data_IF_529693367105
#
_entry.id   IF_529693367105
#
_cell.length_a   1.000
_cell.length_b   1.000
_cell.length_c   1.000
_cell.angle_alpha   90.00
_cell.angle_beta   90.00
_cell.angle_gamma   90.00
#
_symmetry.space_group_name_H-M   'P 1'
#
loop_
_entity.id
_entity.type
_entity.pdbx_description
1 polymer ?
#
# COMPACT_ATOMS: atom_id res chain seq x y z
N UNK A 1 8.31 7.51 -18.67
CA UNK A 1 8.99 6.35 -18.94
C UNK A 1 10.18 7.09 -19.65
N UNK A 2 11.20 6.51 -19.19
CA UNK A 2 12.77 6.44 -20.06
C UNK A 2 12.48 5.79 -20.82
N UNK A 3 12.82 5.72 -21.85
CA UNK A 3 13.48 5.16 -22.52
C UNK A 3 14.83 4.22 -22.70
N UNK A 4 14.86 2.98 -21.96
CA UNK A 4 15.44 2.07 -22.00
C UNK A 4 15.87 2.06 -23.35
N UNK A 5 17.66 2.51 -23.18
CA UNK A 5 18.36 2.22 -24.69
C UNK A 5 19.34 1.43 -24.61
N UNK A 6 19.43 0.50 -23.89
CA UNK A 6 20.18 -0.48 -23.22
C UNK A 6 19.28 -1.93 -23.03
N UNK A 7 19.20 -2.52 -24.34
CA UNK A 7 18.94 -3.96 -23.88
C UNK A 7 19.44 -5.25 -22.92
N UNK A 8 20.33 -4.63 -22.67
CA UNK A 8 21.11 -6.15 -21.96
C UNK A 8 20.47 -5.82 -20.33
N UNK A 9 20.05 -4.74 -19.86
CA UNK A 9 19.18 -4.90 -18.75
C UNK A 9 17.97 -5.09 -18.86
N UNK A 10 17.20 -5.43 -19.90
CA UNK A 10 15.78 -5.55 -19.71
C UNK A 10 15.82 -6.89 -19.09
N UNK A 11 14.09 -7.36 -18.55
CA UNK A 11 13.98 -8.40 -18.12
C UNK A 11 13.79 -9.18 -18.91
N UNK A 12 14.31 -10.58 -18.61
CA UNK A 12 13.87 -12.41 -19.62
C UNK A 12 13.39 -12.54 -18.52
N UNK A 13 11.84 -12.77 -19.73
CA UNK A 13 11.05 -13.90 -18.79
C UNK A 13 11.24 -15.12 -19.16
N UNK A 14 11.30 -16.28 -18.33
CA UNK A 14 11.39 -17.46 -18.74
C UNK A 14 10.29 -18.31 -18.02
N UNK A 15 9.82 -19.27 -19.53
CA UNK A 15 8.69 -20.11 -19.04
C UNK A 15 8.97 -21.53 -19.10
N UNK A 16 7.75 -21.95 -18.62
CA UNK A 16 8.33 -23.65 -19.03
C UNK A 16 7.43 -23.77 -20.09
N UNK A 17 7.28 -25.49 -20.30
CA UNK A 17 6.86 -25.72 -21.89
C UNK A 17 5.76 -25.70 -21.74
N UNK A 18 4.86 -25.30 -21.06
CA UNK A 18 3.16 -24.86 -20.72
C UNK A 18 2.88 -23.45 -20.66
N UNK A 19 3.84 -22.54 -20.68
CA UNK A 19 3.84 -21.60 -20.97
C UNK A 19 3.76 -20.49 -19.39
N UNK A 20 3.73 -21.46 -18.19
CA UNK A 20 3.97 -20.90 -16.73
C UNK A 20 5.46 -20.07 -16.67
N UNK A 21 5.42 -18.81 -16.17
CA UNK A 21 6.08 -18.20 -15.98
C UNK A 21 7.32 -18.93 -14.63
N UNK A 22 8.04 -19.46 -14.44
CA UNK A 22 9.54 -19.76 -13.91
C UNK A 22 10.07 -18.34 -12.93
N UNK A 23 10.79 -17.72 -14.08
CA UNK A 23 11.11 -16.33 -13.23
C UNK A 23 11.45 -15.17 -14.43
N UNK A 24 11.63 -14.16 -13.71
CA UNK A 24 11.48 -12.80 -14.67
C UNK A 24 13.17 -12.61 -13.81
N UNK A 25 14.33 -12.25 -14.96
CA UNK A 25 15.25 -12.00 -14.62
C UNK A 25 16.07 -10.80 -15.19
N UNK A 26 17.15 -9.85 -14.75
CA UNK A 26 18.14 -9.12 -15.58
C UNK A 26 19.59 -9.63 -15.67
N UNK A 27 19.88 -9.11 -16.89
CA UNK A 27 21.59 -9.81 -17.22
C UNK A 27 22.56 -8.52 -16.80
N UNK A 28 22.26 -7.41 -17.32
CA UNK A 28 22.94 -6.63 -17.19
C UNK A 28 23.87 -5.66 -15.90
N UNK A 29 22.70 -5.45 -15.32
CA UNK A 29 22.69 -4.09 -14.05
C UNK A 29 24.06 -4.29 -13.41
N UNK A 30 24.69 -5.35 -13.34
CA UNK A 30 26.18 -5.48 -12.88
C UNK A 30 27.24 -4.54 -13.37
N UNK A 31 26.56 -4.23 -14.63
CA UNK A 31 27.83 -3.35 -15.41
C UNK A 31 27.91 -2.06 -14.83
N UNK A 32 26.03 -1.79 -14.14
CA UNK A 32 26.40 -0.21 -13.58
C UNK A 32 26.43 0.01 -12.27
N UNK A 33 26.89 -1.43 -11.63
CA UNK A 33 27.66 -1.55 -10.15
C UNK A 33 26.54 -2.08 -9.21
N UNK A 34 25.38 -2.52 -9.51
CA UNK A 34 23.61 -2.94 -9.17
C UNK A 34 23.78 -4.72 -8.97
N UNK A 35 23.67 -5.48 -8.73
CA UNK A 35 23.36 -6.65 -8.51
C UNK A 35 22.13 -7.16 -9.80
N UNK A 36 21.82 -8.08 -10.64
CA UNK A 36 21.11 -8.14 -11.17
C UNK A 36 19.72 -8.74 -10.76
N UNK A 37 18.35 -8.77 -11.54
CA UNK A 37 17.04 -8.91 -10.23
C UNK A 37 16.71 -10.20 -10.98
N UNK A 38 15.83 -10.79 -9.56
CA UNK A 38 15.42 -12.24 -10.08
C UNK A 38 14.23 -12.12 -9.36
N UNK A 39 12.91 -12.52 -10.14
CA UNK A 39 11.78 -12.25 -9.73
C UNK A 39 11.25 -13.57 -10.14
N UNK A 40 11.20 -14.96 -8.91
CA UNK A 40 10.79 -16.42 -9.01
C UNK A 40 9.31 -16.89 -8.74
N UNK A 41 8.40 -15.58 -8.95
CA UNK A 41 6.95 -15.64 -8.72
C UNK A 41 6.29 -16.10 -9.46
N UNK A 42 5.28 -16.02 -10.08
CA UNK A 42 4.01 -16.50 -10.75
C UNK A 42 3.36 -15.08 -11.11
N UNK A 43 3.30 -13.77 -11.07
CA UNK A 43 2.82 -12.53 -10.96
C UNK A 43 2.49 -11.90 -12.55
N UNK A 44 1.68 -11.50 -12.55
CA UNK A 44 1.09 -11.20 -14.01
C UNK A 44 2.11 -10.12 -14.32
N UNK A 45 2.30 -9.15 -13.30
CA UNK A 45 2.60 -7.52 -13.63
C UNK A 45 3.95 -8.26 -12.77
N UNK A 46 4.57 -9.15 -13.11
CA UNK A 46 6.26 -9.17 -12.54
C UNK A 46 7.18 -8.48 -13.27
N UNK A 47 7.22 -8.47 -14.59
CA UNK A 47 7.99 -8.17 -15.48
C UNK A 47 7.85 -6.03 -15.50
N UNK A 48 6.57 -5.83 -15.20
CA UNK A 48 6.36 -4.41 -15.33
C UNK A 48 6.99 -4.00 -13.73
N UNK A 49 7.11 -4.81 -12.87
CA UNK A 49 7.56 -4.43 -11.54
C UNK A 49 8.78 -4.14 -11.39
N UNK A 50 9.64 -5.33 -12.24
CA UNK A 50 11.22 -5.27 -12.20
C UNK A 50 11.63 -3.97 -13.34
N UNK A 51 10.62 -3.61 -14.66
CA UNK A 51 10.99 -2.22 -14.99
C UNK A 51 11.22 -0.96 -14.48
N UNK A 52 10.21 -1.23 -13.18
CA UNK A 52 10.01 -0.15 -12.35
C UNK A 52 10.51 0.14 -11.34
N UNK A 53 11.73 -0.80 -10.98
CA UNK A 53 12.17 -1.01 -10.45
C UNK A 53 13.92 -0.72 -10.85
N UNK A 54 13.67 -1.04 -12.21
CA UNK A 54 14.91 -0.10 -12.77
C UNK A 54 15.11 0.97 -13.11
N UNK A 55 13.98 1.50 -13.60
CA UNK A 55 13.58 2.76 -13.75
C UNK A 55 14.12 3.73 -12.93
N UNK A 56 13.71 3.30 -11.38
CA UNK A 56 14.12 3.77 -10.22
C UNK A 56 15.76 3.94 -9.66
N UNK A 57 16.06 2.84 -9.85
CA UNK A 57 17.91 2.72 -10.18
C UNK A 57 18.60 3.62 -10.89
N UNK A 58 18.37 3.67 -11.66
CA UNK A 58 18.70 4.87 -12.75
C UNK A 58 18.49 6.30 -12.30
N UNK A 59 17.55 6.25 -11.77
CA UNK A 59 17.26 7.70 -11.25
C UNK A 59 18.00 8.34 -9.96
N UNK A 60 18.44 6.92 -9.84
CA UNK A 60 19.47 7.39 -8.07
C UNK A 60 18.45 7.39 -6.74
N UNK A 61 16.86 7.02 -7.15
CA UNK A 61 16.00 6.95 -6.01
C UNK A 61 15.38 5.61 -5.21
N UNK A 62 16.37 4.75 -5.51
CA UNK A 62 16.85 3.25 -5.10
C UNK A 62 17.14 2.60 -4.01
N UNK A 63 16.26 2.59 -2.80
CA UNK A 63 17.01 1.95 -1.75
C UNK A 63 16.84 0.29 -1.68
N UNK A 64 17.99 0.02 -1.95
CA UNK A 64 17.51 -1.93 -1.63
C UNK A 64 17.18 -2.27 -0.20
N UNK A 65 17.19 -1.31 0.87
CA UNK A 65 16.88 -1.70 2.06
C UNK A 65 15.23 -1.56 2.26
N UNK A 66 14.56 -0.68 1.25
CA UNK A 66 13.29 -0.28 1.52
C UNK A 66 12.40 -1.63 1.20
N UNK A 67 10.98 -1.52 1.52
CA UNK A 67 9.88 -2.33 1.30
C UNK A 67 9.16 -1.20 0.06
N UNK A 68 8.63 -2.02 -1.25
CA UNK A 68 7.71 -1.11 -1.54
C UNK A 68 6.99 -1.58 -2.17
N UNK A 69 5.60 -1.01 -2.07
CA UNK A 69 4.00 -1.20 -2.18
C UNK A 69 4.14 -1.08 -3.84
N UNK A 70 3.95 -2.52 -4.39
CA UNK A 70 3.34 -2.68 -5.68
C UNK A 70 1.84 -3.53 -5.85
N UNK A 71 1.22 -2.80 -6.65
CA UNK A 71 -0.40 -3.00 -6.51
C UNK A 71 -0.79 -3.63 -5.50
N UNK A 72 -0.56 -3.12 -4.56
CA UNK A 72 -1.19 -4.07 -2.58
C UNK A 72 -0.28 -4.81 -2.12
N UNK A 73 0.60 -5.24 -2.79
CA UNK A 73 1.48 -6.17 -2.42
C UNK A 73 2.62 -5.81 -1.87
N UNK A 74 3.48 -5.94 -0.91
CA UNK A 74 4.23 -5.61 -0.30
C UNK A 74 5.74 -6.31 -0.72
N UNK A 75 6.73 -5.67 -1.24
CA UNK A 75 7.72 -6.19 -2.07
C UNK A 75 9.18 -5.58 -1.08
N UNK A 76 10.45 -6.49 -1.29
CA UNK A 76 11.79 -6.33 -0.46
C UNK A 76 12.59 -7.14 -1.44
N UNK A 77 13.62 -6.62 -1.37
CA UNK A 77 15.17 -7.55 -2.30
C UNK A 77 15.87 -8.18 -0.94
N UNK A 78 16.15 -9.05 -1.66
CA UNK A 78 17.36 -9.98 -0.68
C UNK A 78 18.25 -10.11 -1.52
N UNK A 79 19.59 -10.13 -1.24
CA UNK A 79 20.51 -10.36 -2.11
C UNK A 79 21.03 -12.08 -1.38
N UNK A 80 20.58 -13.12 -2.81
CA UNK A 80 20.91 -14.42 -2.39
C UNK A 80 22.45 -14.75 -2.71
N UNK A 81 22.48 -15.91 -2.07
CA UNK A 81 23.85 -16.51 -2.22
C UNK A 81 24.46 -16.77 -3.72
N UNK A 82 23.96 -16.90 -4.84
CA UNK A 82 23.81 -16.55 -5.90
C UNK A 82 24.35 -15.16 -6.62
N UNK A 83 24.02 -14.27 -5.61
CA UNK A 83 24.76 -12.52 -5.99
C UNK A 83 23.50 -12.10 -6.92
N UNK A 84 22.46 -12.61 -6.68
CA UNK A 84 21.40 -11.68 -7.34
C UNK A 84 20.44 -11.28 -6.30
N UNK A 85 19.82 -10.01 -7.15
CA UNK A 85 18.78 -9.44 -6.17
C UNK A 85 17.35 -10.40 -6.15
N UNK A 86 16.84 -10.76 -5.13
CA UNK A 86 16.00 -11.84 -5.06
C UNK A 86 15.04 -11.04 -4.72
N UNK A 87 13.51 -10.25 -5.33
CA UNK A 87 12.41 -9.35 -5.28
C UNK A 87 11.45 -10.36 -4.76
N UNK A 88 11.25 -10.67 -3.14
CA UNK A 88 10.19 -11.16 -2.77
C UNK A 88 8.91 -10.68 -1.96
N UNK A 89 8.08 -11.10 -2.02
CA UNK A 89 6.92 -10.73 -1.50
C UNK A 89 6.69 -11.16 -0.19
N UNK A 90 6.94 -9.72 0.40
CA UNK A 90 6.97 -10.26 2.59
C UNK A 90 5.60 -10.42 3.27
N UNK A 91 5.06 -11.36 3.77
CA UNK A 91 3.80 -11.30 4.52
C UNK A 91 3.70 -9.76 5.55
N UNK A 92 2.64 -9.53 5.22
CA UNK A 92 2.44 -8.70 6.41
C UNK A 92 2.70 -8.93 7.87
N UNK A 93 3.66 -8.46 8.57
CA UNK A 93 3.81 -8.67 9.78
C UNK A 93 3.73 -7.35 10.45
N UNK A 94 3.07 -6.00 9.98
CA UNK A 94 2.94 -5.35 10.86
C UNK A 94 1.92 -4.72 9.98
N UNK A 95 0.99 -3.85 10.88
CA UNK A 95 0.15 -2.76 9.95
C UNK A 95 0.74 -1.75 9.86
N UNK A 96 0.46 -1.03 8.93
CA UNK A 96 1.04 -0.15 7.99
C UNK A 96 -0.34 0.69 7.22
N UNK A 97 0.50 2.30 7.31
CA UNK A 97 -0.56 3.05 6.02
C UNK A 97 0.64 3.52 4.84
N UNK A 98 -0.20 3.10 3.96
CA UNK A 98 0.44 3.18 2.73
C UNK A 98 -0.55 4.27 1.69
N UNK A 99 0.84 5.31 1.35
CA UNK A 99 -0.02 6.66 0.70
C UNK A 99 0.08 6.46 -0.88
N UNK A 100 -0.58 6.17 -1.54
CA UNK A 100 -0.98 6.13 -2.98
C UNK A 100 -0.91 6.84 -3.46
N UNK A 101 0.04 7.74 -4.41
CA UNK A 101 0.31 8.85 -5.09
C UNK A 101 -0.02 9.02 -6.50
N UNK A 102 -0.86 9.69 -7.06
CA UNK A 102 -1.38 10.10 -8.35
C UNK A 102 0.08 10.07 -9.56
N UNK A 103 -0.30 9.02 -10.43
CA UNK A 103 1.07 9.53 -11.26
C UNK A 103 1.46 10.48 -11.83
N UNK A 104 0.39 11.08 -12.01
CA UNK A 104 0.06 12.50 -12.97
C UNK A 104 0.41 13.83 -12.39
N UNK A 105 0.10 14.00 -10.96
CA UNK A 105 -0.33 15.29 -10.30
C UNK A 105 1.01 14.67 -9.39
N UNK A 106 1.29 13.65 -8.95
CA UNK A 106 2.54 13.39 -7.58
C UNK A 106 1.94 13.80 -6.53
N UNK A 107 0.63 14.26 -6.34
CA UNK A 107 0.20 14.04 -4.91
C UNK A 107 -0.36 13.64 -4.36
N UNK A 108 -0.78 12.95 -3.22
CA UNK A 108 -1.11 11.79 -2.52
C UNK A 108 -3.00 11.59 -3.49
N UNK A 109 -3.37 10.59 -3.98
CA UNK A 109 -4.19 10.15 -4.17
C UNK A 109 -5.28 9.61 -3.16
N UNK A 110 -4.57 8.94 -2.06
CA UNK A 110 -5.40 8.55 -0.68
C UNK A 110 -4.39 7.96 -0.08
N UNK A 111 -4.81 7.45 1.16
CA UNK A 111 -4.22 6.09 1.87
C UNK A 111 -5.19 5.37 2.09
N UNK A 112 -4.42 4.16 2.63
CA UNK A 112 -4.83 2.95 3.05
C UNK A 112 -4.04 2.04 4.00
N UNK A 113 -4.53 1.67 4.89
CA UNK A 113 -4.24 0.49 5.93
C UNK A 113 -3.87 -0.27 4.94
N UNK A 114 -2.49 -1.53 5.62
CA UNK A 114 -2.09 -2.91 4.92
C UNK A 114 -1.80 -3.66 6.14
N UNK A 115 -2.20 -4.49 6.75
CA UNK A 115 -2.12 -5.40 7.22
C UNK A 115 -3.55 -5.94 8.35
N UNK A 116 -4.68 -4.75 8.18
CA UNK A 116 -6.02 -5.53 8.69
C UNK A 116 -6.47 -6.87 8.40
N UNK A 117 -6.65 -6.76 7.07
CA UNK A 117 -7.05 -8.54 6.57
C UNK A 117 -6.33 -9.88 6.77
N UNK A 118 -5.11 -9.55 6.74
CA UNK A 118 -4.33 -10.61 7.34
C UNK A 118 -3.76 -10.82 8.53
N UNK A 119 -3.65 -9.60 9.31
CA UNK A 119 -3.04 -9.94 10.65
C UNK A 119 -4.80 -10.01 12.23
N UNK A 120 -5.49 -9.42 11.16
CA UNK A 120 -6.85 -9.14 12.70
C UNK A 120 -8.20 -9.66 11.47
N UNK A 121 -8.06 -10.56 10.21
CA UNK A 121 -9.01 -10.84 9.72
C UNK A 121 -10.47 -9.29 9.55
N UNK A 122 -9.86 -8.34 8.98
CA UNK A 122 -10.76 -7.20 9.39
C UNK A 122 -10.53 -6.55 7.73
N UNK A 123 -11.03 -5.38 7.32
CA UNK A 123 -10.94 -5.25 5.96
C UNK A 123 -10.33 -4.01 5.88
N UNK A 124 -9.57 -4.06 4.72
CA UNK A 124 -8.52 -2.60 4.91
C UNK A 124 -9.26 -1.68 5.31
N UNK A 125 -9.02 -0.38 5.34
CA UNK A 125 -9.18 1.04 5.16
C UNK A 125 -8.84 1.66 4.68
N UNK A 126 -9.14 2.61 3.45
CA UNK A 126 -8.93 3.93 2.57
C UNK A 126 -9.22 5.00 3.32
N UNK A 127 -8.77 6.28 3.23
CA UNK A 127 -9.17 7.29 3.06
C UNK A 127 -8.51 8.48 1.98
N UNK A 128 -9.19 9.31 1.35
CA UNK A 128 -9.06 10.18 -0.05
C UNK A 128 -8.01 11.08 0.62
N UNK A 129 -7.11 11.63 -0.02
CA UNK A 129 -5.96 12.18 0.41
C UNK A 129 -5.89 13.71 0.75
N UNK A 130 -7.39 14.49 0.34
CA UNK A 130 -7.68 15.48 0.53
C UNK A 130 -8.58 15.58 1.68
N UNK A 131 -8.79 14.60 2.39
CA UNK A 131 -9.41 14.32 3.55
C UNK A 131 -8.94 14.83 4.79
N UNK A 132 -9.22 16.28 5.71
CA UNK A 132 -8.54 16.64 6.59
C UNK A 132 -8.03 15.14 7.68
N UNK A 133 -6.86 15.59 8.42
CA UNK A 133 -6.69 14.34 9.13
C UNK A 133 -6.52 12.77 9.00
N UNK A 134 -7.29 12.59 7.50
CA UNK A 134 -7.18 11.13 7.38
C UNK A 134 -5.93 10.20 7.55
N UNK A 135 -4.45 10.46 7.81
CA UNK A 135 -3.63 9.68 7.85
C UNK A 135 -3.62 9.57 10.09
N UNK A 136 -3.97 10.76 10.14
CA UNK A 136 -4.28 10.63 12.06
C UNK A 136 -5.29 9.55 11.81
N UNK A 137 -6.15 9.93 11.35
CA UNK A 137 -7.32 8.42 11.39
C UNK A 137 -6.96 7.38 11.45
N UNK A 138 -6.33 6.88 10.68
CA UNK A 138 -5.93 5.76 9.69
C UNK A 138 -5.02 5.00 10.80
N UNK A 139 -4.19 6.15 11.33
CA UNK A 139 -3.31 5.76 12.87
C UNK A 139 -3.76 4.99 14.00
N UNK A 140 -4.94 6.34 14.36
CA UNK A 140 -5.63 5.91 15.41
C UNK A 140 -6.20 4.45 15.40
N UNK A 141 -7.63 4.25 13.92
CA UNK A 141 -8.01 2.91 14.17
C UNK A 141 -7.37 1.22 14.11
N UNK A 142 -5.84 1.77 13.23
CA UNK A 142 -4.78 0.89 13.45
C UNK A 142 -4.52 0.48 15.42
N UNK A 143 -4.52 1.52 16.04
CA UNK A 143 -4.41 0.94 17.50
C UNK A 143 -5.34 0.27 18.02
N UNK A 144 -6.72 0.84 17.63
CA UNK A 144 -8.24 0.58 18.09
C UNK A 144 -8.21 -0.77 17.58
N UNK A 145 -8.03 -1.26 16.62
CA UNK A 145 -8.13 -3.01 15.73
C UNK A 145 -6.75 -3.88 16.59
N UNK A 146 -5.80 -2.99 16.64
CA UNK A 146 -4.64 -3.79 17.98
C UNK A 146 -5.41 -3.77 19.00
N UNK A 147 -6.17 -3.35 19.73
CA UNK A 147 -6.44 -3.53 20.41
C UNK A 147 -8.03 -4.35 20.55
N UNK A 148 -8.32 -4.84 19.60
CA UNK A 148 -9.63 -5.64 19.28
C UNK A 148 -10.85 -5.09 19.05
N UNK A 149 -10.94 -4.35 18.79
CA UNK A 149 -12.01 -3.19 18.20
C UNK A 149 -11.92 -3.86 17.11
N UNK A 150 -13.35 -3.77 16.27
CA UNK A 150 -13.88 -4.04 14.97
C UNK A 150 -15.29 -2.79 14.22
N UNK A 151 -14.67 -2.17 13.36
CA UNK A 151 -15.11 -1.60 12.93
C UNK A 151 -16.49 -1.97 11.86
N UNK A 152 -17.55 -1.17 11.30
CA UNK A 152 -18.32 -1.36 10.14
C UNK A 152 -19.19 -0.14 9.62
N UNK A 153 -19.58 -0.32 8.99
CA UNK A 153 -20.25 1.00 7.91
C UNK A 153 -20.92 1.71 8.53
N UNK A 154 -21.76 1.27 10.23
CA UNK A 154 -22.50 1.70 11.26
C UNK A 154 -21.48 3.06 12.05
N UNK A 155 -20.12 2.70 11.96
CA UNK A 155 -19.04 3.16 12.72
C UNK A 155 -18.83 4.98 12.47
N UNK A 156 -18.86 5.91 13.46
CA UNK A 156 -17.92 7.03 12.99
C UNK A 156 -17.03 7.83 14.18
N UNK A 157 -16.24 8.51 13.52
CA UNK A 157 -15.01 8.99 14.34
C UNK A 157 -15.14 10.60 14.27
N UNK A 158 -14.81 10.89 15.72
CA UNK A 158 -15.30 12.32 15.90
C UNK A 158 -13.08 12.88 16.19
N UNK A 159 -12.67 13.15 15.52
CA UNK A 159 -11.77 13.80 15.54
C UNK A 159 -11.60 15.48 15.18
N UNK A 160 -11.20 16.41 16.15
CA UNK A 160 -10.83 17.65 16.28
C UNK A 160 -11.94 18.36 16.03
N UNK A 161 -13.08 18.21 16.37
CA UNK A 161 -14.67 18.35 16.21
C UNK A 161 -15.36 18.40 14.74
N UNK A 162 -14.64 17.52 14.02
CA UNK A 162 -14.81 16.66 12.63
C UNK A 162 -15.31 15.83 13.11
N UNK A 163 -16.69 15.27 12.26
CA UNK A 163 -17.09 13.85 12.25
C UNK A 163 -16.62 13.43 11.24
N UNK A 164 -15.83 11.64 10.84
CA UNK A 164 -16.22 11.33 9.75
C UNK A 164 -17.03 9.77 9.80
N UNK A 165 -17.59 9.80 8.31
CA UNK A 165 -18.36 8.44 8.46
C UNK A 165 -17.26 6.95 7.80
N UNK A 166 -18.05 6.09 8.20
CA UNK A 166 -16.97 5.00 7.76
C UNK A 166 -18.01 4.24 6.50
N UNK A 167 -17.58 3.74 5.65
CA UNK A 167 -18.88 2.88 4.85
C UNK A 167 -18.41 1.83 4.12
N UNK A 168 -19.14 0.95 3.41
CA UNK A 168 -17.95 -0.04 2.68
C UNK A 168 -18.37 0.08 1.06
N UNK A 169 -17.01 0.37 0.80
CA UNK A 169 -17.06 0.20 -0.90
C UNK A 169 -16.28 -1.42 -1.39
N UNK A 170 -16.31 -1.45 -2.54
CA UNK A 170 -15.68 -2.54 -3.27
C UNK A 170 -14.81 -2.21 -3.85
N UNK A 171 -12.95 -2.68 -4.06
CA UNK A 171 -12.13 -2.43 -4.94
C UNK A 171 -12.90 -3.24 -6.33
N UNK A 172 -11.79 -2.70 -7.03
CA UNK A 172 -11.41 -3.42 -8.60
C UNK A 172 -11.35 -5.10 -8.66
N UNK A 173 -11.25 -5.78 -7.73
CA UNK A 173 -11.44 -6.81 -7.73
C UNK A 173 -12.58 -7.98 -6.88
N UNK A 174 -13.27 -6.98 -6.26
CA UNK A 174 -14.94 -7.08 -5.78
C UNK A 174 -14.68 -7.57 -4.47
N UNK A 175 -12.98 -7.16 -3.57
CA UNK A 175 -13.13 -7.62 -2.07
C UNK A 175 -13.52 -5.80 -1.45
N UNK A 176 -14.37 -6.04 -0.43
CA UNK A 176 -14.98 -5.28 0.63
C UNK A 176 -13.37 -4.64 1.09
N UNK A 177 -13.55 -2.94 0.97
CA UNK A 177 -12.66 -1.74 1.82
C UNK A 177 -14.11 -1.13 2.59
N UNK A 178 -13.35 -0.63 3.53
CA UNK A 178 -13.78 0.26 4.43
C UNK A 178 -13.32 1.59 3.95
N UNK A 179 -14.25 2.54 3.44
CA UNK A 179 -13.87 4.19 3.36
C UNK A 179 -14.24 5.05 4.17
N UNK A 180 -13.32 6.32 4.49
CA UNK A 180 -13.44 7.07 5.57
C UNK A 180 -13.64 8.53 4.52
N UNK A 181 -14.83 9.21 4.92
CA UNK A 181 -15.43 10.72 4.65
C UNK A 181 -15.51 11.58 5.21
N UNK A 182 -15.45 12.66 5.78
CA UNK A 182 -15.60 13.84 6.08
C UNK A 182 -17.48 14.21 5.98
N UNK A 183 -18.06 14.37 6.77
CA UNK A 183 -19.23 14.78 6.88
C UNK A 183 -19.48 16.55 6.80
N UNK A 184 -19.66 16.74 5.81
CA UNK A 184 -19.78 17.93 5.64
C UNK A 184 -21.45 18.31 6.11
N UNK A 185 -21.75 19.01 6.93
CA UNK A 185 -23.28 19.75 7.61
C UNK A 185 -23.97 18.34 8.29
N UNK A 186 -24.46 18.63 9.56
CA UNK A 186 -25.16 19.84 10.19
C UNK A 186 -26.05 19.80 11.84
N UNK A 187 -26.09 20.43 12.35
CA UNK A 187 -26.56 19.91 14.20
C UNK A 187 -27.37 19.45 14.19
N UNK A 188 -28.35 19.09 12.94
CA UNK A 188 -29.50 17.96 13.22
C UNK A 188 -28.98 16.32 12.92
N UNK A 189 -27.64 15.80 12.81
CA UNK A 189 -26.69 15.05 12.63
C UNK A 189 -26.36 15.06 14.22
N UNK A 190 -25.71 15.90 14.71
CA UNK A 190 -25.55 15.77 16.17
C UNK A 190 -26.25 14.95 17.08
N UNK A 191 -27.59 15.11 16.55
CA UNK A 191 -29.04 14.67 17.55
C UNK A 191 -29.20 13.05 17.54
N UNK A 192 -28.91 12.97 15.60
CA UNK A 192 -29.27 11.24 15.64
C UNK A 192 -28.05 10.01 15.60
N UNK A 193 -27.01 10.81 16.06
CA UNK A 193 -25.77 10.10 16.75
C UNK A 193 -25.70 9.35 17.60
N UNK A 194 -26.69 9.72 18.89
CA UNK A 194 -27.10 8.83 20.00
C UNK A 194 -27.56 7.08 19.42
N UNK A 195 -27.59 6.93 18.36
CA UNK A 195 -27.79 5.59 17.54
C UNK A 195 -26.66 5.05 17.22
N UNK A 196 -25.50 5.88 17.06
CA UNK A 196 -24.74 5.38 16.20
C UNK A 196 -23.21 4.60 17.01
N UNK A 197 -22.38 4.21 17.29
CA UNK A 197 -21.13 3.68 17.81
C UNK A 197 -20.18 4.87 17.53
N UNK A 198 -20.02 6.05 18.39
CA UNK A 198 -19.17 6.66 18.41
C UNK A 198 -17.81 6.11 18.78
N UNK A 199 -17.01 6.66 17.65
CA UNK A 199 -15.59 6.57 18.35
C UNK A 199 -14.74 7.67 18.40
N UNK A 200 -14.65 8.41 20.13
CA UNK A 200 -13.92 9.62 20.30
C UNK A 200 -12.17 9.39 20.72
N UNK A 201 -11.70 9.82 19.82
CA UNK A 201 -10.20 10.31 19.29
C UNK A 201 -9.34 11.08 20.15
N UNK A 202 -9.48 10.82 21.47
CA UNK A 202 -9.02 11.73 23.18
C UNK A 202 -7.68 11.76 23.02
N UNK A 203 -6.53 11.22 22.23
CA UNK A 203 -5.38 11.22 22.45
C UNK A 203 -4.48 11.58 21.33
N UNK A 204 -3.65 11.98 20.62
CA UNK A 204 -2.72 12.78 20.19
C UNK A 204 -1.94 13.88 21.13
N UNK A 205 -1.50 14.24 21.82
CA UNK A 205 -0.68 14.99 22.48
C UNK A 205 0.57 15.51 21.27
N UNK A 206 0.63 16.51 20.76
CA UNK A 206 1.38 17.00 19.12
C UNK A 206 2.64 16.86 19.63
N UNK A 207 3.35 15.53 19.30
CA UNK A 207 4.70 15.56 19.48
C UNK A 207 5.78 16.31 17.86
N UNK A 208 6.31 17.43 18.68
CA UNK A 208 6.08 18.79 18.58
C UNK A 208 7.78 18.23 17.39
#
# INVERSE_FOLDING_TARGET
MHLFFDSSVLPVTTTDINGNILYIRTNGLHYYGYPDLIFNQNYEDGEQLILDIIDRIFKLDFNIAAVWNYNGKLFKLEIGSDGLAHIISTEVDETRILSIINPLTGETAKHKTKGFESLFDHPEVEVEGNVLYGREILSYLIDQVKNGEIYDADSSIEFEKNIYSIYIDYDRLGNPVMRIQLDEKSDLWRRNIKKNKILTVNHLERVK
#
